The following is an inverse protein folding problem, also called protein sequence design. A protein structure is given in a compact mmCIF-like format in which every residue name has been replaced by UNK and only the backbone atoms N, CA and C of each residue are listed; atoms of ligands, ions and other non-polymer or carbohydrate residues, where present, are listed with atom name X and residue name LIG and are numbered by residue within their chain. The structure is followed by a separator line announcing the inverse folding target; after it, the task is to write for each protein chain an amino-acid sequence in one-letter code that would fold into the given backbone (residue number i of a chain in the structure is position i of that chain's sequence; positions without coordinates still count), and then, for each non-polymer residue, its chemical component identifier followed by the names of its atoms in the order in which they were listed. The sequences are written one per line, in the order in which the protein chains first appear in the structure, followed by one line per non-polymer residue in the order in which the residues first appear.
data_IF_899575585300
#
_entry.id   IF_899575585300
#
_cell.length_a   1.000
_cell.length_b   1.000
_cell.length_c   1.000
_cell.angle_alpha   90.00
_cell.angle_beta   90.00
_cell.angle_gamma   90.00
#
_symmetry.space_group_name_H-M   'P 1'
#
loop_
_entity.id
_entity.type
_entity.pdbx_description
1 polymer ?
#
# COMPACT_ATOMS: atom_id res chain seq x y z
N UNK A 1 -3.76 15.68 0.99
CA UNK A 1 -4.42 16.08 2.65
C UNK A 1 -4.60 14.36 3.29
N UNK A 2 -3.75 14.48 4.31
CA UNK A 2 -3.94 13.29 4.72
C UNK A 2 -5.33 13.23 6.24
N UNK A 3 -5.87 12.58 6.02
CA UNK A 3 -7.31 12.32 6.92
C UNK A 3 -6.92 11.34 7.91
N UNK A 4 -6.95 11.36 9.20
CA UNK A 4 -6.44 10.91 10.75
C UNK A 4 -7.84 10.08 10.68
N UNK A 5 -7.59 8.61 11.52
CA UNK A 5 -8.79 7.69 11.43
C UNK A 5 -8.59 7.81 13.35
N UNK A 6 -9.80 7.15 14.27
CA UNK A 6 -9.62 7.67 15.40
C UNK A 6 -9.93 6.16 16.20
N UNK A 7 -8.69 6.07 16.89
CA UNK A 7 -9.18 4.29 17.50
C UNK A 7 -8.94 3.17 16.70
N UNK A 8 -9.65 2.16 16.82
CA UNK A 8 -9.24 1.20 16.49
C UNK A 8 -10.43 0.71 15.66
N UNK A 9 -10.24 0.32 14.01
CA UNK A 9 -11.08 -0.08 12.80
C UNK A 9 -10.64 -1.41 12.49
N UNK A 10 -11.73 -2.00 12.22
CA UNK A 10 -11.51 -3.53 11.18
C UNK A 10 -10.95 -2.71 10.03
N UNK A 11 -10.46 -3.49 9.28
CA UNK A 11 -9.28 -3.53 7.87
C UNK A 11 -9.86 -4.50 6.53
N UNK A 12 -9.92 -4.09 5.65
CA UNK A 12 -9.63 -5.03 4.55
C UNK A 12 -8.69 -3.98 3.79
N UNK A 13 -8.23 -4.46 3.17
CA UNK A 13 -7.04 -4.21 2.07
C UNK A 13 -6.24 -4.81 1.34
N UNK A 14 -5.70 -4.14 0.02
CA UNK A 14 -5.58 -4.71 -1.33
C UNK A 14 -4.12 -3.77 -1.59
N UNK A 15 -3.11 -4.12 -1.81
CA UNK A 15 -1.97 -4.16 -2.63
C UNK A 15 -0.94 -4.27 -3.56
N UNK A 16 0.05 -3.95 -3.70
CA UNK A 16 1.30 -4.12 -4.68
C UNK A 16 2.44 -3.75 -3.80
N UNK A 17 3.34 -5.19 -3.44
CA UNK A 17 4.70 -5.07 -3.14
C UNK A 17 5.48 -5.04 -4.30
N UNK A 18 6.19 -4.36 -4.44
CA UNK A 18 7.74 -4.21 -5.55
C UNK A 18 8.57 -3.31 -5.21
N UNK A 19 10.08 -3.91 -5.51
CA UNK A 19 11.06 -2.81 -5.08
C UNK A 19 11.07 -1.61 -6.28
N UNK A 20 11.78 -0.29 -5.17
CA UNK A 20 11.78 0.98 -6.19
C UNK A 20 12.97 0.88 -6.72
N UNK A 21 13.07 1.88 -7.29
CA UNK A 21 14.62 1.92 -7.89
C UNK A 21 15.55 1.98 -7.29
N UNK A 22 16.38 2.01 -5.64
CA UNK A 22 16.54 1.35 -4.58
C UNK A 22 16.58 0.03 -4.13
N UNK A 23 16.24 -1.25 -5.02
CA UNK A 23 15.93 -1.77 -4.64
C UNK A 23 15.10 -2.72 -3.57
N UNK A 24 14.81 -1.57 -2.43
CA UNK A 24 14.04 -1.79 -1.22
C UNK A 24 12.68 -2.21 -1.53
N UNK A 25 11.85 -2.87 -1.06
CA UNK A 25 10.68 -3.32 -1.01
C UNK A 25 9.50 -1.97 -0.72
N UNK A 26 8.48 -1.92 -1.08
CA UNK A 26 7.74 -0.54 -0.98
C UNK A 26 6.71 -1.04 -1.64
N UNK A 27 5.45 -0.95 -0.62
CA UNK A 27 4.20 -1.18 -0.85
C UNK A 27 3.48 -0.15 -0.68
N UNK A 28 2.54 -0.46 -2.02
CA UNK A 28 1.38 0.30 -2.76
C UNK A 28 0.38 -0.41 -1.90
N UNK A 29 -0.47 0.35 -1.15
CA UNK A 29 -1.80 -0.24 -0.42
C UNK A 29 -2.83 0.54 -0.05
N UNK A 30 -3.73 0.17 -0.89
CA UNK A 30 -5.13 1.13 -0.47
C UNK A 30 -6.47 0.19 0.32
N UNK A 31 -6.84 0.59 1.00
CA UNK A 31 -7.85 0.05 2.92
C UNK A 31 -8.79 0.87 2.55
N UNK A 32 -10.44 0.06 3.60
CA UNK A 32 -11.07 0.34 3.67
C UNK A 32 -11.14 0.08 5.40
N UNK A 33 -11.29 1.33 5.91
CA UNK A 33 -11.41 1.31 7.89
C UNK A 33 -12.65 1.29 7.62
N UNK A 34 -13.47 0.40 8.60
CA UNK A 34 -14.56 0.37 9.35
C UNK A 34 -14.89 0.23 10.74
N UNK A 35 -15.56 1.71 11.50
CA UNK A 35 -16.21 1.34 12.74
C UNK A 35 -17.46 1.77 13.40
N UNK A 36 -17.83 1.51 13.80
CA UNK A 36 -19.80 2.00 14.23
C UNK A 36 -20.24 2.21 12.90
N UNK A 37 -20.62 1.66 11.83
CA UNK A 37 -20.98 2.23 10.63
C UNK A 37 -20.88 3.07 9.75
N UNK A 38 -19.54 3.59 10.36
CA UNK A 38 -18.58 4.22 9.39
C UNK A 38 -17.60 3.93 8.75
N UNK A 39 -17.50 4.09 7.43
CA UNK A 39 -15.80 3.80 7.01
C UNK A 39 -15.17 4.72 6.47
N UNK A 40 -13.80 4.67 6.37
CA UNK A 40 -12.95 5.66 5.53
C UNK A 40 -12.02 4.62 4.69
N UNK A 41 -12.04 5.09 3.44
CA UNK A 41 -11.43 4.47 2.41
C UNK A 41 -10.01 5.47 1.70
N UNK A 42 -8.73 4.75 1.10
CA UNK A 42 -8.10 5.39 0.55
C UNK A 42 -6.74 4.73 0.56
N UNK A 43 -5.20 5.16 -0.17
CA UNK A 43 -4.35 5.09 0.43
C UNK A 43 -3.51 5.03 1.59
N UNK A 44 -3.33 3.97 1.99
CA UNK A 44 -2.87 3.90 3.41
C UNK A 44 -1.42 4.45 3.11
N UNK A 45 -1.15 5.32 5.00
CA UNK A 45 0.01 6.31 5.05
C UNK A 45 0.47 5.65 6.51
N UNK A 46 1.95 6.30 6.44
CA UNK A 46 2.13 6.21 7.72
C UNK A 46 1.45 6.15 8.73
N UNK A 47 1.86 5.67 10.40
CA UNK A 47 0.71 6.34 11.66
C UNK A 47 -0.21 5.84 11.62
N UNK A 48 -1.00 4.33 11.30
CA UNK A 48 -1.98 3.55 11.49
C UNK A 48 -0.56 2.26 12.24
N UNK A 49 -1.47 1.71 13.38
CA UNK A 49 -0.86 0.60 14.03
C UNK A 49 -1.70 -0.43 14.16
N UNK A 50 -1.20 -1.81 14.47
CA UNK A 50 -1.82 -2.95 14.58
C UNK A 50 -2.50 -2.98 15.77
N UNK A 51 -3.85 -3.63 16.40
CA UNK A 51 -4.29 -2.78 17.27
C UNK A 51 -4.33 -4.17 17.74
N UNK A 52 -4.87 -5.12 17.68
CA UNK A 52 -5.20 -6.32 18.15
C UNK A 52 -4.42 -7.77 17.24
N UNK A 53 -4.43 -7.44 16.10
CA UNK A 53 -3.97 -8.23 14.59
C UNK A 53 -4.16 -7.80 13.46
N UNK A 54 -3.23 -8.37 12.80
CA UNK A 54 -3.34 -8.25 11.23
C UNK A 54 -2.53 -9.11 10.67
N UNK A 55 -3.62 -9.68 10.02
CA UNK A 55 -3.62 -10.59 9.09
C UNK A 55 -3.22 -10.28 7.53
N UNK A 56 -2.22 -10.96 7.08
CA UNK A 56 -2.15 -10.41 5.75
C UNK A 56 -1.08 -12.07 4.79
N UNK A 57 -2.34 -12.03 3.74
CA UNK A 57 -1.89 -13.19 2.78
C UNK A 57 -1.00 -12.47 1.62
N UNK A 58 0.59 -13.13 1.15
CA UNK A 58 1.11 -12.16 0.05
C UNK A 58 1.13 -13.67 -1.00
N UNK A 59 0.73 -12.97 -2.06
CA UNK A 59 1.19 -13.92 -3.50
C UNK A 59 2.24 -13.40 -4.45
N UNK A 60 3.19 -14.09 -4.35
CA UNK A 60 4.32 -13.83 -5.35
C UNK A 60 4.12 -13.85 -6.86
N UNK A 61 4.05 -13.52 -7.57
CA UNK A 61 4.47 -13.65 -8.94
C UNK A 61 5.73 -13.48 -9.51
N UNK A 62 6.13 -14.96 -10.27
CA UNK A 62 6.98 -15.03 -10.35
C UNK A 62 7.47 -15.14 -12.04
N UNK A 63 8.41 -15.03 -12.01
CA UNK A 63 8.95 -14.45 -13.74
C UNK A 63 8.16 -13.06 -14.12
N UNK A 64 7.85 -12.42 -13.25
CA UNK A 64 7.79 -11.15 -13.24
C UNK A 64 8.88 -9.85 -13.11
N UNK A 65 9.57 -9.02 -13.57
CA UNK A 65 10.38 -7.61 -13.39
C UNK A 65 9.86 -6.70 -13.45
N UNK A 66 9.37 -6.30 -11.88
CA UNK A 66 8.83 -5.08 -12.00
C UNK A 66 9.66 -3.79 -10.97
N UNK A 67 9.33 -2.52 -11.29
CA UNK A 67 10.16 -1.54 -10.55
C UNK A 67 9.30 -0.54 -10.40
N UNK A 68 9.14 0.17 -8.84
CA UNK A 68 8.89 1.10 -8.70
C UNK A 68 9.55 2.56 -9.24
N UNK A 69 9.30 3.37 -10.26
CA UNK A 69 9.74 4.12 -10.93
C UNK A 69 9.23 5.53 -10.76
N UNK A 70 10.01 6.93 -10.35
CA UNK A 70 9.43 7.92 -10.35
C UNK A 70 8.96 8.55 -11.89
N UNK A 71 7.17 9.04 -12.07
CA UNK A 71 7.43 9.48 -12.94
C UNK A 71 7.50 11.05 -12.62
N UNK A 72 8.17 11.31 -13.70
CA UNK A 72 9.00 13.04 -13.71
C UNK A 72 7.78 13.68 -14.35
N UNK A 73 6.63 14.11 -14.51
CA UNK A 73 5.53 14.64 -14.87
C UNK A 73 4.48 14.87 -13.25
N UNK A 74 4.25 13.65 -12.86
CA UNK A 74 3.39 13.61 -11.46
C UNK A 74 3.81 13.33 -10.20
N UNK A 75 5.08 13.25 -10.11
CA UNK A 75 6.13 13.21 -9.12
C UNK A 75 5.80 12.00 -8.10
N UNK A 76 4.92 11.19 -8.74
CA UNK A 76 4.34 9.99 -8.26
C UNK A 76 5.35 9.01 -8.66
N UNK A 77 5.37 7.34 -7.49
CA UNK A 77 6.37 6.25 -8.53
C UNK A 77 5.25 5.13 -8.90
N UNK A 78 5.20 4.77 -10.30
CA UNK A 78 4.30 3.69 -10.72
C UNK A 78 4.95 2.54 -11.34
N UNK A 79 4.03 1.46 -10.91
CA UNK A 79 4.76 0.17 -11.42
C UNK A 79 5.17 -0.38 -12.77
N UNK A 80 6.29 -0.22 -12.95
CA UNK A 80 6.39 -0.37 -14.50
C UNK A 80 7.33 -1.50 -14.91
N UNK A 81 7.51 -2.52 -15.68
CA UNK A 81 8.58 -3.65 -16.18
C UNK A 81 10.23 -2.82 -16.15
N UNK A 82 10.70 -3.94 -15.51
CA UNK A 82 12.01 -3.34 -15.59
C UNK A 82 13.12 -3.45 -16.18
N UNK A 83 13.57 -2.51 -16.96
CA UNK A 83 14.48 -2.51 -18.04
C UNK A 83 15.80 -3.76 -17.65
N UNK A 84 15.30 -4.75 -18.72
CA UNK A 84 16.35 -5.44 -18.25
C UNK A 84 17.19 -5.40 -19.72
#
# INVERSE_FOLDING_TARGET
MLLPIDGAHEVVGVGVLAPGEDGKPTLHIHAALGRAGQTMTGCLRQGVTTWLVGEVILYEILGADMVRIQDKQSGFEFLEPGDN
#
